data_IF_819600240715
#
_entry.id   IF_819600240715
#
_cell.length_a   1.000
_cell.length_b   1.000
_cell.length_c   1.000
_cell.angle_alpha   90.00
_cell.angle_beta   90.00
_cell.angle_gamma   90.00
#
_symmetry.space_group_name_H-M   'P 1'
#
loop_
_entity.id
_entity.type
_entity.pdbx_description
1 polymer ?
#
# COMPACT_ATOMS: atom_id res chain seq x y z
N UNK A 1 18.45 19.10 25.35
CA UNK A 1 18.68 18.26 24.12
C UNK A 1 19.82 18.99 23.55
N UNK A 2 21.08 18.19 23.08
CA UNK A 2 22.28 19.01 22.46
C UNK A 2 22.02 19.58 21.19
N UNK A 3 21.78 20.60 20.57
CA UNK A 3 21.35 21.53 19.75
C UNK A 3 22.77 20.80 18.18
N UNK A 4 21.62 19.56 17.63
CA UNK A 4 22.42 19.08 16.72
C UNK A 4 21.62 18.44 16.27
N UNK A 5 22.13 18.40 14.33
CA UNK A 5 21.18 16.86 13.95
C UNK A 5 20.49 15.75 14.92
N UNK A 6 19.78 15.64 15.15
CA UNK A 6 19.15 14.03 15.81
C UNK A 6 18.86 13.17 14.56
N UNK A 7 19.19 11.98 14.56
CA UNK A 7 18.66 10.67 13.56
C UNK A 7 18.01 10.49 14.87
N UNK A 8 16.41 10.03 14.48
CA UNK A 8 15.49 10.05 14.98
C UNK A 8 14.67 8.10 14.44
N UNK A 9 14.24 7.09 15.34
CA UNK A 9 13.85 6.22 14.52
C UNK A 9 13.16 5.75 15.38
N UNK A 10 12.22 4.77 15.05
CA UNK A 10 11.14 3.86 15.90
C UNK A 10 11.20 2.10 15.41
N UNK A 11 12.30 1.73 16.22
CA UNK A 11 12.42 0.27 15.72
C UNK A 11 10.87 -0.73 15.40
N UNK A 12 10.91 -1.30 14.51
CA UNK A 12 9.35 -1.94 14.08
C UNK A 12 8.32 -1.15 13.22
N UNK A 13 8.21 0.17 13.32
CA UNK A 13 7.41 1.14 13.14
C UNK A 13 8.02 2.03 12.07
N UNK A 14 7.35 2.89 11.01
CA UNK A 14 7.54 3.80 10.57
C UNK A 14 7.77 5.14 11.18
N UNK A 15 8.11 6.36 11.05
CA UNK A 15 8.30 8.21 12.03
C UNK A 15 7.84 8.93 11.01
N UNK A 16 7.25 10.11 11.55
CA UNK A 16 7.37 11.21 11.38
C UNK A 16 7.14 12.43 11.97
N UNK A 17 7.32 13.99 11.68
CA UNK A 17 7.84 14.96 12.30
C UNK A 17 6.36 15.43 11.73
N UNK A 18 5.94 16.14 12.91
CA UNK A 18 5.28 17.41 12.36
C UNK A 18 5.84 18.95 13.23
N UNK A 19 5.70 20.10 12.45
CA UNK A 19 6.61 21.31 12.63
C UNK A 19 5.69 21.89 13.22
N UNK A 20 5.15 22.39 14.64
CA UNK A 20 4.15 22.75 15.06
C UNK A 20 4.48 24.56 15.18
N UNK A 21 3.63 25.94 14.88
CA UNK A 21 3.46 26.94 15.63
C UNK A 21 3.40 26.73 17.17
N UNK A 22 3.49 28.26 17.57
CA UNK A 22 2.81 28.34 18.78
C UNK A 22 1.37 28.27 18.70
N UNK A 23 0.42 28.06 17.79
CA UNK A 23 -0.94 27.31 18.17
C UNK A 23 -1.09 25.75 18.45
N UNK A 24 -0.05 25.10 18.44
CA UNK A 24 0.32 23.55 18.53
C UNK A 24 -0.13 22.93 16.90
N UNK A 25 -0.51 23.45 16.05
CA UNK A 25 -0.74 23.18 14.83
C UNK A 25 0.23 23.10 13.74
N UNK A 26 0.04 22.53 12.65
CA UNK A 26 1.09 22.73 11.53
C UNK A 26 0.87 24.13 11.03
N UNK A 27 1.11 24.38 9.52
CA UNK A 27 1.10 26.22 9.13
C UNK A 27 0.99 25.52 7.59
N UNK A 28 0.53 24.28 7.42
CA UNK A 28 0.39 23.89 6.16
C UNK A 28 1.16 22.40 6.07
N UNK A 29 0.52 21.67 5.05
CA UNK A 29 1.04 19.88 4.21
C UNK A 29 2.74 20.25 4.73
N UNK A 30 3.28 21.04 4.14
CA UNK A 30 4.64 21.14 4.13
C UNK A 30 5.57 20.50 5.61
N UNK A 31 4.78 21.29 6.85
CA UNK A 31 5.37 20.99 7.82
C UNK A 31 5.20 19.61 8.52
N UNK A 32 4.47 18.81 7.83
CA UNK A 32 4.35 17.14 8.29
C UNK A 32 5.77 16.50 7.29
N UNK A 33 6.80 16.13 7.95
CA UNK A 33 7.93 15.08 7.12
C UNK A 33 7.95 13.70 7.60
N UNK A 34 7.00 13.03 6.81
CA UNK A 34 7.60 11.64 6.57
C UNK A 34 7.98 10.90 5.16
N UNK A 35 8.09 9.30 5.18
CA UNK A 35 8.70 8.78 3.66
C UNK A 35 7.87 9.35 2.14
N UNK A 36 6.76 9.79 2.77
CA UNK A 36 5.64 10.30 1.57
C UNK A 36 5.96 11.85 1.41
N UNK A 37 6.22 12.25 2.55
CA UNK A 37 6.72 13.79 2.17
C UNK A 37 8.33 14.16 2.51
N UNK A 38 9.29 13.59 2.22
CA UNK A 38 10.49 13.61 2.48
C UNK A 38 11.83 14.89 2.99
N UNK A 39 11.34 15.89 2.80
CA UNK A 39 11.70 16.83 3.64
C UNK A 39 11.09 18.27 3.78
N UNK A 40 11.18 18.75 4.79
CA UNK A 40 10.55 20.26 5.43
C UNK A 40 11.52 21.51 3.92
N UNK A 41 10.48 22.67 3.72
CA UNK A 41 11.07 23.49 2.60
C UNK A 41 12.36 24.27 3.78
N UNK A 42 12.53 24.50 4.84
CA UNK A 42 13.91 25.21 5.67
C UNK A 42 15.04 24.29 5.64
N UNK A 43 15.01 22.68 5.38
CA UNK A 43 15.92 21.52 5.35
C UNK A 43 16.22 21.20 6.77
N UNK A 44 15.28 22.14 7.88
CA UNK A 44 15.40 21.80 9.16
C UNK A 44 15.27 19.94 9.52
N UNK A 45 14.02 19.50 8.86
CA UNK A 45 13.53 18.07 9.07
C UNK A 45 13.62 17.23 7.84
N UNK A 46 14.24 16.07 7.63
CA UNK A 46 13.72 15.05 6.35
C UNK A 46 14.07 13.88 6.95
N UNK A 47 13.14 12.80 5.60
CA UNK A 47 13.45 11.38 6.28
C UNK A 47 14.17 10.63 4.92
N UNK A 48 15.27 10.53 5.72
CA UNK A 48 16.66 9.59 5.50
C UNK A 48 16.49 8.16 5.70
N UNK A 49 17.73 7.50 5.13
CA UNK A 49 17.64 6.13 4.48
C UNK A 49 17.70 5.20 5.56
N UNK A 50 18.42 6.07 7.18
CA UNK A 50 18.36 5.68 8.82
C UNK A 50 17.60 6.03 9.59
N UNK A 51 16.61 6.76 9.05
CA UNK A 51 15.45 7.14 10.11
C UNK A 51 15.15 8.92 9.58
N UNK A 52 14.38 9.52 10.34
CA UNK A 52 14.05 10.73 10.57
C UNK A 52 15.32 11.53 10.88
N UNK A 53 15.74 12.67 10.23
CA UNK A 53 16.28 13.72 10.76
C UNK A 53 16.38 14.83 10.96
N UNK A 54 16.54 15.45 12.27
CA UNK A 54 15.86 16.70 12.60
C UNK A 54 16.96 17.78 13.11
N UNK A 55 17.40 18.76 12.34
CA UNK A 55 18.55 19.82 12.41
C UNK A 55 17.49 20.95 13.39
N UNK A 56 17.55 20.61 14.75
CA UNK A 56 17.10 21.15 15.83
C UNK A 56 17.87 22.78 15.95
N UNK A 57 18.99 23.04 15.38
CA UNK A 57 19.12 24.49 14.77
C UNK A 57 19.07 25.25 13.68
N UNK A 58 18.38 24.29 12.63
CA UNK A 58 18.21 24.84 11.56
C UNK A 58 16.51 25.72 11.44
N UNK A 59 15.85 25.02 12.40
CA UNK A 59 14.42 24.84 13.07
C UNK A 59 13.99 26.70 12.52
N UNK A 60 13.10 27.55 11.99
CA UNK A 60 12.93 28.41 11.90
C UNK A 60 12.08 29.08 13.35
N UNK A 61 12.11 30.57 13.56
CA UNK A 61 11.69 30.64 15.08
C UNK A 61 10.09 30.27 15.28
N UNK A 62 9.46 30.61 14.08
CA UNK A 62 7.91 30.09 13.96
C UNK A 62 7.29 29.03 14.27
N UNK A 63 8.51 27.80 14.32
CA UNK A 63 7.88 26.59 14.81
C UNK A 63 8.78 25.87 15.93
N UNK A 64 7.21 25.90 17.52
CA UNK A 64 8.14 26.21 18.76
C UNK A 64 8.08 25.00 18.70
N UNK A 65 7.74 23.83 18.14
CA UNK A 65 7.27 22.55 19.02
C UNK A 65 7.37 21.51 17.61
N UNK A 66 8.67 20.36 17.46
CA UNK A 66 8.62 19.25 16.78
C UNK A 66 7.72 17.73 17.73
N UNK A 67 7.08 17.37 16.97
CA UNK A 67 6.19 16.39 17.61
C UNK A 67 6.48 14.83 16.58
N UNK A 68 6.77 13.64 17.17
CA UNK A 68 7.35 12.89 16.69
C UNK A 68 6.26 11.63 16.98
N UNK A 69 5.61 10.92 15.55
CA UNK A 69 4.84 10.41 15.37
C UNK A 69 5.45 8.67 14.86
N UNK A 70 4.94 8.29 15.29
CA UNK A 70 5.48 6.78 14.80
C UNK A 70 3.73 5.85 14.61
N UNK A 71 4.34 4.74 13.70
CA UNK A 71 2.74 4.01 13.17
C UNK A 71 3.51 2.72 12.20
N UNK A 72 2.61 1.89 12.57
CA UNK A 72 2.72 0.52 12.32
C UNK A 72 1.69 -0.05 10.88
N UNK A 73 2.67 -0.49 10.00
CA UNK A 73 2.08 -1.10 8.47
C UNK A 73 1.35 -2.23 8.67
N UNK A 74 0.68 -3.04 10.23
CA UNK A 74 0.70 -4.60 10.42
C UNK A 74 -0.18 -4.05 11.51
N UNK A 75 -1.48 -2.92 11.60
CA UNK A 75 -2.46 -3.03 12.43
C UNK A 75 -2.14 -2.33 13.98
N UNK A 76 -1.52 -2.44 14.47
CA UNK A 76 -0.49 -2.50 15.73
C UNK A 76 0.87 -2.45 15.79
N UNK A 77 1.43 -1.73 17.13
CA UNK A 77 3.02 -1.96 17.59
C UNK A 77 3.13 -3.56 17.73
N UNK A 78 2.48 -3.92 18.20
CA UNK A 78 2.84 -5.22 19.14
C UNK A 78 3.45 -5.43 20.55
N UNK A 79 4.61 -4.48 20.03
CA UNK A 79 5.21 -4.53 21.77
C UNK A 79 5.62 -2.77 21.96
N UNK A 80 5.49 -2.18 22.76
CA UNK A 80 5.72 -0.75 23.36
C UNK A 80 6.39 -0.46 22.26
N UNK A 81 6.33 1.02 20.92
CA UNK A 81 7.59 1.07 20.07
C UNK A 81 8.40 2.29 20.90
N UNK A 82 9.75 1.98 20.78
CA UNK A 82 10.97 2.70 21.35
C UNK A 82 10.99 4.09 20.44
N UNK A 83 11.30 5.00 20.82
CA UNK A 83 11.99 5.94 19.98
C UNK A 83 13.31 6.48 20.62
N UNK A 84 14.14 5.91 19.39
CA UNK A 84 15.41 6.43 19.80
C UNK A 84 15.95 7.49 19.07
N UNK A 85 16.96 8.26 19.69
CA UNK A 85 17.40 9.94 18.92
C UNK A 85 19.01 9.42 19.12
N UNK A 86 19.85 9.59 18.16
CA UNK A 86 21.23 9.77 17.99
C UNK A 86 21.56 10.86 17.85
N UNK A 87 22.71 11.21 17.77
CA UNK A 87 23.84 12.65 17.45
C UNK A 87 24.50 12.41 15.73
N UNK A 88 25.17 13.38 15.48
CA UNK A 88 25.39 13.00 13.77
C UNK A 88 26.52 11.81 13.82
N UNK A 89 27.46 11.81 15.21
CA UNK A 89 28.33 11.02 15.38
C UNK A 89 28.10 9.69 16.01
N UNK A 90 26.19 9.35 15.88
CA UNK A 90 26.02 8.02 16.37
C UNK A 90 25.95 7.81 17.78
N UNK A 91 26.29 9.04 19.17
CA UNK A 91 26.04 9.12 20.51
C UNK A 91 24.58 8.91 20.62
N UNK A 92 24.22 8.17 21.55
CA UNK A 92 22.94 8.26 22.13
C UNK A 92 22.61 9.08 22.71
N UNK A 93 21.60 10.19 22.25
CA UNK A 93 21.07 11.19 22.31
C UNK A 93 19.72 10.94 23.43
N UNK A 94 18.93 10.04 23.41
CA UNK A 94 17.58 9.60 23.54
C UNK A 94 17.35 7.95 23.47
N UNK A 95 16.73 7.63 24.24
CA UNK A 95 15.81 6.24 24.13
C UNK A 95 14.71 6.23 25.14
N UNK A 96 13.32 6.44 24.55
CA UNK A 96 12.28 6.56 25.36
C UNK A 96 11.10 5.45 25.05
N UNK A 97 10.12 4.79 25.99
CA UNK A 97 9.29 3.71 25.73
C UNK A 97 8.06 4.19 26.21
N UNK A 98 7.03 4.59 25.74
CA UNK A 98 5.93 5.27 26.20
C UNK A 98 5.06 4.77 27.42
N UNK A 99 4.51 4.93 28.20
CA UNK A 99 3.87 4.48 29.55
C UNK A 99 2.26 4.02 28.48
N UNK A 100 1.62 3.09 28.92
CA UNK A 100 0.19 3.12 28.39
C UNK A 100 -0.45 3.02 27.13
N UNK A 101 1.05 3.40 26.03
CA UNK A 101 -0.17 3.22 24.78
C UNK A 101 -0.57 2.00 24.20
N UNK A 102 -2.09 2.43 24.16
CA UNK A 102 -3.27 1.14 23.72
C UNK A 102 -2.55 0.65 22.63
N UNK A 103 -3.10 -0.50 22.30
CA UNK A 103 -2.96 -1.47 21.19
C UNK A 103 -3.74 -0.28 19.52
N UNK A 104 -2.69 0.18 18.72
CA UNK A 104 -3.34 1.08 17.88
C UNK A 104 -2.32 1.31 16.65
N UNK A 105 -2.80 1.41 15.68
CA UNK A 105 -1.81 1.53 14.48
C UNK A 105 -0.86 3.12 14.21
N UNK A 106 -1.31 4.15 15.25
CA UNK A 106 -0.54 5.21 15.20
C UNK A 106 -0.33 5.66 16.90
N UNK A 107 0.44 5.82 16.75
CA UNK A 107 1.18 6.69 18.28
C UNK A 107 1.64 8.35 17.63
N UNK A 108 1.61 9.26 19.06
CA UNK A 108 2.91 10.09 19.51
C UNK A 108 3.28 9.58 20.63
N UNK A 109 5.09 9.41 20.42
CA UNK A 109 5.64 9.04 21.52
C UNK A 109 6.43 10.37 21.50
N UNK A 110 6.12 11.55 21.29
CA UNK A 110 7.13 12.52 22.37
C UNK A 110 7.50 13.79 21.15
N UNK A 111 7.60 15.26 22.03
CA UNK A 111 7.34 16.27 21.29
C UNK A 111 8.81 16.70 21.74
N UNK A 112 9.52 17.48 20.61
CA UNK A 112 10.95 18.59 21.03
C UNK A 112 10.11 19.78 21.24
N UNK A 113 10.75 20.96 22.26
CA UNK A 113 9.63 22.22 22.37
C UNK A 113 10.60 23.29 22.79
N UNK A 114 10.85 24.21 22.14
CA UNK A 114 11.44 25.45 22.95
C UNK A 114 11.50 25.69 24.59
N UNK A 115 12.74 25.95 24.82
CA UNK A 115 12.24 26.27 26.37
C UNK A 115 13.67 27.18 27.13
N UNK A 116 13.41 28.74 27.52
CA UNK A 116 14.58 29.45 27.49
C UNK A 116 15.81 29.67 26.75
N UNK A 117 15.62 29.21 25.27
CA UNK A 117 16.32 29.49 24.21
C UNK A 117 16.73 28.22 23.67
N UNK A 118 17.08 27.26 24.46
CA UNK A 118 17.00 25.53 23.63
C UNK A 118 16.04 24.64 23.73
N UNK A 119 16.44 23.66 22.97
CA UNK A 119 15.54 22.43 22.53
C UNK A 119 15.25 21.46 23.98
N UNK A 120 13.86 21.74 24.71
CA UNK A 120 13.74 20.56 25.23
C UNK A 120 12.87 19.41 24.61
N UNK A 121 12.83 18.16 25.10
CA UNK A 121 12.04 16.92 24.97
C UNK A 121 10.99 16.51 26.53
N UNK A 122 9.82 16.38 25.81
CA UNK A 122 9.00 15.62 26.17
C UNK A 122 8.60 14.32 25.99
N UNK A 123 8.81 13.55 27.04
CA UNK A 123 7.58 11.71 26.07
C UNK A 123 6.52 11.67 26.61
N UNK A 124 5.66 11.24 25.26
CA UNK A 124 4.16 11.11 25.21
C UNK A 124 4.29 9.78 24.78
N UNK A 125 2.21 9.13 25.22
CA UNK A 125 2.17 8.29 24.55
C UNK A 125 0.88 7.91 24.08
N UNK A 126 0.25 8.87 23.98
CA UNK A 126 -1.06 9.62 22.94
C UNK A 126 -1.24 8.44 21.68
N UNK A 127 -2.23 7.55 21.72
CA UNK A 127 -2.52 6.76 21.10
C UNK A 127 -3.96 6.99 19.75
N UNK A 128 -3.86 6.73 18.88
CA UNK A 128 -4.30 7.46 17.41
C UNK A 128 -5.13 6.49 16.86
N UNK A 129 -6.25 5.80 17.03
CA UNK A 129 -7.67 4.45 16.58
C UNK A 129 -7.43 4.80 14.98
N UNK A 130 -7.68 5.61 15.09
CA UNK A 130 -8.16 5.92 13.68
C UNK A 130 -6.78 6.07 12.72
N UNK A 131 -5.44 5.49 12.87
CA UNK A 131 -4.25 5.54 12.43
C UNK A 131 -3.20 7.17 12.06
N UNK A 132 -2.82 6.85 11.26
CA UNK A 132 -1.43 8.05 11.37
C UNK A 132 -2.54 9.40 10.24
N UNK A 133 -3.53 8.74 9.30
CA UNK A 133 -4.41 9.82 9.05
C UNK A 133 -5.10 10.75 9.87
N UNK A 134 -5.65 10.30 11.11
CA UNK A 134 -6.04 10.39 12.05
C UNK A 134 -5.06 11.52 13.21
N UNK A 135 -4.23 10.89 13.27
CA UNK A 135 -2.84 11.57 13.88
C UNK A 135 -2.86 12.92 13.19
N UNK A 136 -2.17 12.85 12.04
CA UNK A 136 -1.85 14.25 11.45
C UNK A 136 -3.43 15.30 11.18
N UNK A 137 -4.05 14.88 10.55
CA UNK A 137 -5.63 15.51 11.10
C UNK A 137 -5.50 16.46 12.07
N UNK A 138 -5.12 15.96 13.58
CA UNK A 138 -5.71 16.32 15.06
C UNK A 138 -4.48 17.23 15.17
N UNK A 139 -3.56 17.17 14.35
CA UNK A 139 -2.58 18.61 14.22
C UNK A 139 -2.88 19.57 13.16
N UNK A 140 -3.89 19.49 12.62
CA UNK A 140 -3.77 20.18 11.03
C UNK A 140 -3.93 20.30 10.13
N UNK A 141 -3.10 19.03 9.79
CA UNK A 141 -3.06 18.74 7.94
C UNK A 141 -4.45 18.49 7.45
N UNK A 142 -4.27 19.17 6.27
CA UNK A 142 -6.16 19.01 5.43
C UNK A 142 -5.45 17.41 4.97
N UNK A 143 -6.38 17.05 5.25
CA UNK A 143 -6.17 15.65 4.32
C UNK A 143 -7.79 15.78 3.84
N UNK A 144 -7.79 16.47 2.23
CA UNK A 144 -8.87 17.27 1.75
C UNK A 144 -10.44 16.44 1.61
N UNK A 145 -11.25 16.74 1.95
CA UNK A 145 -12.46 16.52 1.73
C UNK A 145 -13.02 16.76 0.21
N UNK A 146 -14.19 15.89 0.07
CA UNK A 146 -14.56 15.38 -1.58
C UNK A 146 -15.72 16.88 -2.12
N UNK A 147 -14.90 17.16 -3.06
CA UNK A 147 -15.69 18.46 -3.83
C UNK A 147 -16.41 17.38 -4.89
N UNK A 148 -17.86 17.37 -5.15
CA UNK A 148 -18.84 16.60 -5.97
C UNK A 148 -18.53 17.55 -7.41
N UNK A 149 -18.02 17.36 -8.57
CA UNK A 149 -18.53 17.36 -9.60
C UNK A 149 -19.12 16.74 -10.78
N UNK A 150 -20.33 17.31 -11.52
CA UNK A 150 -21.10 16.40 -12.18
C UNK A 150 -21.45 15.04 -12.99
N UNK A 151 -21.74 14.51 -13.31
CA UNK A 151 -21.95 13.15 -14.47
C UNK A 151 -22.90 13.72 -15.64
N UNK A 152 -22.05 13.23 -16.82
CA UNK A 152 -22.07 13.32 -17.73
C UNK A 152 -22.65 11.59 -18.57
N UNK A 153 -23.59 11.95 -19.54
CA UNK A 153 -23.81 10.63 -19.65
C UNK A 153 -23.77 10.46 -21.41
N UNK A 154 -23.76 8.61 -21.07
CA UNK A 154 -24.01 7.59 -22.77
C UNK A 154 -22.76 7.51 -23.42
N UNK A 155 -22.77 5.62 -23.57
CA UNK A 155 -21.93 5.17 -24.43
C UNK A 155 -21.99 5.16 -26.34
N UNK A 156 -20.41 4.69 -26.66
CA UNK A 156 -20.37 4.47 -27.97
C UNK A 156 -19.98 2.82 -28.08
N UNK A 157 -20.82 2.33 -29.06
CA UNK A 157 -20.54 0.89 -29.46
C UNK A 157 -19.83 1.28 -31.17
N UNK A 158 -19.13 -0.30 -30.78
CA UNK A 158 -17.60 -0.83 -31.71
C UNK A 158 -17.49 -1.80 -32.66
N UNK A 159 -18.22 -2.09 -33.28
CA UNK A 159 -18.11 -4.11 -33.72
C UNK A 159 -16.61 -3.97 -34.54
N UNK A 160 -15.93 -5.53 -34.31
CA UNK A 160 -15.06 -5.99 -35.26
C UNK A 160 -13.64 -6.27 -35.08
N UNK A 161 -13.14 -7.39 -34.94
CA UNK A 161 -12.05 -7.54 -34.70
C UNK A 161 -11.12 -8.79 -36.13
N UNK A 162 -10.20 -7.61 -36.30
CA UNK A 162 -9.33 -8.50 -37.49
C UNK A 162 -7.80 -8.49 -37.32
N UNK A 163 -7.29 -9.44 -37.37
CA UNK A 163 -5.65 -9.63 -37.43
C UNK A 163 -4.70 -9.53 -38.86
N UNK A 164 -3.36 -9.14 -38.78
CA UNK A 164 -2.18 -8.85 -38.63
C UNK A 164 -1.18 -8.21 -39.31
N UNK A 165 -0.16 -8.58 -39.09
CA UNK A 165 1.01 -8.37 -37.69
C UNK A 165 2.14 -7.12 -37.49
N UNK A 166 2.78 -7.76 -36.89
CA UNK A 166 4.28 -7.24 -36.07
C UNK A 166 4.80 -7.67 -35.18
N UNK A 167 6.11 -7.82 -35.22
CA UNK A 167 6.91 -8.78 -34.40
C UNK A 167 6.41 -9.02 -32.68
N UNK A 168 6.08 -9.69 -31.96
CA UNK A 168 5.75 -9.93 -30.38
C UNK A 168 6.71 -9.43 -29.85
N UNK A 169 6.87 -9.31 -28.94
CA UNK A 169 7.66 -9.39 -27.69
C UNK A 169 7.51 -10.69 -26.83
N UNK A 170 8.31 -11.06 -26.01
CA UNK A 170 8.13 -12.70 -25.62
C UNK A 170 6.93 -12.63 -24.61
N UNK A 171 5.58 -13.59 -24.83
CA UNK A 171 4.78 -13.63 -24.09
C UNK A 171 4.60 -13.62 -22.34
N UNK A 172 4.17 -12.41 -21.60
CA UNK A 172 3.65 -13.10 -20.22
C UNK A 172 4.72 -11.66 -19.37
N UNK A 173 5.60 -11.00 -19.78
CA UNK A 173 6.20 -9.95 -18.38
C UNK A 173 5.28 -8.47 -18.19
N UNK A 174 5.22 -8.18 -17.02
CA UNK A 174 4.72 -6.32 -17.32
C UNK A 174 6.18 -6.16 -17.40
N UNK A 175 6.14 -4.96 -18.62
CA UNK A 175 7.54 -4.22 -19.11
C UNK A 175 7.17 -2.65 -17.69
N UNK A 176 7.62 -2.11 -16.90
CA UNK A 176 7.73 -1.06 -16.40
C UNK A 176 7.87 0.15 -17.51
N UNK A 177 6.58 1.36 -17.95
CA UNK A 177 6.90 2.19 -18.74
C UNK A 177 6.00 2.19 -19.70
N UNK A 178 5.07 1.12 -19.79
CA UNK A 178 3.66 0.83 -20.32
C UNK A 178 2.85 0.82 -19.81
N UNK A 179 2.16 2.12 -20.16
CA UNK A 179 0.62 2.18 -19.69
C UNK A 179 -0.18 2.76 -21.29
N UNK A 180 -1.63 2.24 -21.06
CA UNK A 180 -2.28 1.46 -20.33
C UNK A 180 -1.69 0.25 -20.25
N UNK A 181 -1.54 -0.99 -19.32
CA UNK A 181 -1.02 -2.33 -19.69
C UNK A 181 -2.03 -2.53 -20.65
N UNK A 182 -1.24 -3.47 -21.61
CA UNK A 182 -1.94 -4.30 -22.87
C UNK A 182 -2.34 -4.64 -22.84
N UNK A 183 -3.70 -4.73 -23.35
CA UNK A 183 -4.88 -5.60 -22.74
C UNK A 183 -4.70 -7.14 -23.04
N UNK A 184 -4.80 -7.90 -22.41
CA UNK A 184 -5.33 -9.41 -22.00
C UNK A 184 -6.00 -9.59 -22.36
N UNK A 185 -6.76 -10.57 -22.99
CA UNK A 185 -8.19 -11.15 -22.95
C UNK A 185 -7.81 -12.19 -21.84
N UNK A 186 -8.49 -11.63 -20.78
CA UNK A 186 -8.54 -12.95 -19.41
C UNK A 186 -9.27 -13.84 -20.37
N UNK A 187 -9.03 -15.48 -19.67
CA UNK A 187 -9.78 -16.19 -19.57
C UNK A 187 -10.05 -17.07 -18.98
N UNK A 188 -11.46 -17.36 -18.68
CA UNK A 188 -11.87 -17.46 -17.29
C UNK A 188 -11.30 -19.34 -17.13
N UNK A 189 -10.84 -19.99 -15.91
CA UNK A 189 -10.17 -21.02 -16.03
C UNK A 189 -11.31 -22.36 -15.75
N UNK A 190 -10.80 -23.66 -16.49
CA UNK A 190 -12.04 -23.80 -16.49
C UNK A 190 -12.21 -24.52 -15.22
N UNK A 191 -13.62 -24.82 -14.74
CA UNK A 191 -13.78 -25.94 -13.96
C UNK A 191 -13.35 -24.79 -11.98
N UNK A 192 -13.12 -23.67 -12.29
CA UNK A 192 -12.68 -22.61 -11.30
C UNK A 192 -14.60 -22.19 -10.86
N UNK A 193 -14.59 -23.21 -9.55
CA UNK A 193 -15.93 -22.32 -8.49
C UNK A 193 -15.96 -21.54 -7.72
N UNK A 194 -15.15 -21.00 -7.77
CA UNK A 194 -14.85 -19.80 -6.52
C UNK A 194 -14.92 -18.77 -7.39
N UNK A 195 -15.85 -17.88 -6.98
CA UNK A 195 -16.40 -16.75 -7.03
C UNK A 195 -17.30 -16.78 -8.57
N UNK A 196 -18.31 -15.70 -8.50
CA UNK A 196 -19.33 -15.81 -9.91
C UNK A 196 -18.61 -15.48 -10.87
N UNK A 197 -19.19 -15.46 -12.25
CA UNK A 197 -19.04 -14.81 -13.13
C UNK A 197 -20.14 -14.07 -13.81
N UNK A 198 -19.43 -13.02 -14.32
CA UNK A 198 -20.57 -11.87 -14.68
C UNK A 198 -19.36 -11.35 -15.57
N UNK A 199 -19.82 -9.80 -15.95
CA UNK A 199 -19.51 -9.20 -16.79
C UNK A 199 -18.68 -8.29 -16.24
N UNK A 200 -17.09 -8.09 -16.63
CA UNK A 200 -16.35 -7.36 -16.14
C UNK A 200 -16.90 -5.53 -15.83
N UNK A 201 -16.84 -4.95 -14.94
CA UNK A 201 -16.66 -3.51 -14.53
C UNK A 201 -15.03 -2.88 -14.64
N UNK A 202 -15.03 -1.87 -15.76
CA UNK A 202 -14.14 -1.49 -16.16
C UNK A 202 -14.67 0.64 -15.75
N UNK A 203 -13.19 0.85 -14.42
CA UNK A 203 -13.67 2.52 -14.67
C UNK A 203 -12.06 3.09 -15.37
N UNK A 204 -12.23 4.35 -15.79
CA UNK A 204 -10.67 5.42 -15.98
C UNK A 204 -11.09 6.31 -15.23
N UNK A 205 -9.80 7.08 -15.30
CA UNK A 205 -9.71 8.16 -14.62
C UNK A 205 -8.11 8.91 -14.74
N UNK A 206 -8.15 10.00 -13.71
CA UNK A 206 -6.87 10.75 -13.13
C UNK A 206 -7.10 11.13 -11.92
N UNK A 207 -6.12 11.24 -11.16
CA UNK A 207 -6.39 11.82 -9.85
C UNK A 207 -6.69 11.33 -8.81
N UNK A 208 -7.36 11.54 -7.80
CA UNK A 208 -8.05 11.42 -6.88
C UNK A 208 -9.59 11.13 -7.26
N UNK A 209 -10.45 9.95 -7.17
CA UNK A 209 -11.58 9.54 -7.19
C UNK A 209 -12.69 8.69 -6.66
N UNK A 210 -14.07 9.28 -5.98
CA UNK A 210 -14.46 8.11 -5.42
C UNK A 210 -15.37 7.36 -6.71
N UNK A 211 -15.63 5.94 -6.82
CA UNK A 211 -15.83 4.95 -8.10
C UNK A 211 -16.86 4.53 -7.15
N UNK A 212 -18.47 4.40 -7.93
CA UNK A 212 -19.27 3.45 -7.96
C UNK A 212 -19.30 2.65 -8.50
N UNK A 213 -19.15 0.93 -8.09
CA UNK A 213 -19.00 0.00 -9.37
C UNK A 213 -20.44 -0.47 -9.53
N UNK A 214 -21.24 -0.39 -10.83
CA UNK A 214 -22.11 -0.67 -11.26
C UNK A 214 -23.04 -2.42 -10.50
N UNK A 215 -24.24 -2.22 -10.37
CA UNK A 215 -24.97 -3.33 -9.18
C UNK A 215 -25.07 -4.68 -10.29
N UNK A 216 -24.41 -4.76 -11.77
CA UNK A 216 -24.23 -5.99 -12.30
C UNK A 216 -23.00 -6.63 -11.97
N UNK A 217 -21.83 -6.43 -10.85
CA UNK A 217 -21.31 -6.87 -9.96
C UNK A 217 -21.53 -7.49 -8.80
N UNK A 218 -21.55 -9.21 -8.80
CA UNK A 218 -22.64 -9.80 -7.72
C UNK A 218 -21.86 -9.58 -6.16
N UNK A 219 -22.12 -9.53 -5.32
CA UNK A 219 -21.35 -9.86 -3.94
C UNK A 219 -20.86 -10.94 -3.94
N UNK A 220 -19.91 -11.04 -2.69
CA UNK A 220 -18.78 -12.08 -2.71
C UNK A 220 -17.26 -12.01 -3.13
N UNK A 221 -16.79 -13.13 -3.66
CA UNK A 221 -15.13 -12.88 -4.58
C UNK A 221 -15.31 -12.03 -5.65
N UNK A 222 -14.41 -10.85 -5.83
CA UNK A 222 -14.33 -10.36 -7.19
C UNK A 222 -12.60 -10.52 -7.26
N UNK A 223 -12.15 -10.08 -8.49
CA UNK A 223 -11.09 -9.81 -9.00
C UNK A 223 -10.79 -8.36 -9.26
N UNK A 224 -10.19 -7.75 -8.44
CA UNK A 224 -9.76 -6.25 -8.12
C UNK A 224 -8.59 -6.05 -9.03
N UNK A 225 -8.34 -5.34 -10.43
CA UNK A 225 -7.52 -4.52 -10.88
C UNK A 225 -7.21 -3.51 -10.82
N UNK A 226 -5.95 -3.00 -10.32
CA UNK A 226 -5.77 -1.27 -10.49
C UNK A 226 -4.63 -1.22 -11.43
N UNK A 227 -4.68 -0.81 -12.70
CA UNK A 227 -3.28 0.22 -13.24
C UNK A 227 -3.09 1.67 -12.84
N UNK A 228 -1.90 2.43 -12.88
CA UNK A 228 -2.05 3.40 -12.70
C UNK A 228 -0.65 4.17 -13.59
N UNK A 229 -0.44 5.58 -14.19
CA UNK A 229 0.28 5.79 -14.79
C UNK A 229 1.61 6.64 -14.45
N UNK A 230 3.00 6.34 -14.78
CA UNK A 230 3.97 7.06 -14.60
C UNK A 230 4.58 6.64 -13.12
N UNK A 231 4.98 8.14 -12.24
CA UNK A 231 5.92 8.07 -10.85
C UNK A 231 4.78 8.44 -9.84
N UNK A 232 4.71 8.37 -8.87
CA UNK A 232 4.22 9.03 -7.70
C UNK A 232 3.16 7.49 -7.10
N UNK A 233 2.42 8.00 -6.16
CA UNK A 233 1.55 7.20 -5.36
C UNK A 233 0.09 6.96 -5.68
N UNK A 234 -0.09 5.44 -5.83
CA UNK A 234 -1.41 4.77 -5.85
C UNK A 234 -1.98 4.53 -4.23
N UNK A 235 -2.94 4.69 -4.54
CA UNK A 235 -4.17 3.79 -3.45
C UNK A 235 -5.24 3.49 -3.74
N UNK A 236 -6.09 2.34 -3.00
CA UNK A 236 -7.17 1.97 -3.57
C UNK A 236 -7.94 1.53 -2.36
N UNK A 237 -9.16 2.20 -1.84
CA UNK A 237 -9.69 1.89 -0.58
C UNK A 237 -11.38 1.38 -1.23
N UNK A 238 -11.30 0.15 -0.57
CA UNK A 238 -12.83 -0.43 -0.52
C UNK A 238 -13.55 0.94 0.86
N UNK A 239 -14.71 1.18 0.36
CA UNK A 239 -15.73 1.90 1.05
C UNK A 239 -16.65 0.84 1.67
N UNK A 240 -17.63 0.98 3.12
CA UNK A 240 -17.84 0.82 3.91
C UNK A 240 -19.47 1.28 3.82
N UNK A 241 -20.19 0.84 4.37
CA UNK A 241 -21.68 1.32 4.33
C UNK A 241 -22.01 2.79 4.57
N UNK A 242 -21.35 3.18 5.54
CA UNK A 242 -21.04 4.50 5.61
C UNK A 242 -19.83 5.76 4.80
N UNK A 243 -18.92 5.13 3.95
CA UNK A 243 -18.19 5.78 3.07
C UNK A 243 -17.29 5.80 3.55
N UNK A 244 -16.70 5.31 4.94
CA UNK A 244 -15.25 5.42 5.54
C UNK A 244 -14.62 4.33 4.52
N UNK A 245 -13.25 4.27 4.69
CA UNK A 245 -12.30 3.87 4.14
C UNK A 245 -12.38 2.33 4.39
N UNK A 246 -12.52 1.06 4.35
CA UNK A 246 -12.49 -0.28 5.25
C UNK A 246 -10.25 -0.15 4.64
N UNK A 247 -10.14 -1.48 5.20
CA UNK A 247 -8.97 -1.95 4.52
C UNK A 247 -8.34 -1.57 3.08
N UNK A 248 -6.90 -1.30 2.87
CA UNK A 248 -6.65 -0.86 1.76
C UNK A 248 -5.98 -2.54 0.54
N UNK A 249 -6.86 -2.19 -0.72
CA UNK A 249 -6.74 -3.12 -1.75
C UNK A 249 -5.01 -2.86 -2.17
N UNK A 250 -4.98 -1.52 -2.39
CA UNK A 250 -3.31 -0.93 -3.08
C UNK A 250 -3.00 -0.16 -2.47
N UNK A 251 -1.53 0.15 -1.91
CA UNK A 251 -1.39 1.12 -1.49
C UNK A 251 0.62 1.33 -1.75
N UNK A 252 0.60 2.15 -2.69
CA UNK A 252 2.38 1.77 -3.46
C UNK A 252 3.15 3.13 -4.34
N UNK A 253 4.15 3.00 -4.10
CA UNK A 253 5.07 3.92 -4.78
C UNK A 253 5.75 3.34 -5.99
N UNK A 254 5.42 2.69 -6.42
CA UNK A 254 6.32 1.97 -7.69
C UNK A 254 5.40 2.90 -8.70
N UNK A 255 6.49 2.88 -9.99
CA UNK A 255 6.28 3.19 -10.71
C UNK A 255 5.70 2.56 -12.36
N UNK A 256 5.03 3.20 -13.02
CA UNK A 256 3.49 2.57 -13.62
C UNK A 256 2.90 1.50 -12.81
N UNK A 257 2.45 1.55 -11.68
CA UNK A 257 1.91 0.89 -10.66
C UNK A 257 0.71 -0.04 -11.64
N UNK A 258 0.48 -1.85 -11.48
CA UNK A 258 -0.23 -2.51 -11.59
C UNK A 258 0.04 -3.52 -10.42
N UNK A 259 -1.69 -3.86 -10.21
CA UNK A 259 -1.53 -4.85 -9.34
C UNK A 259 -3.19 -5.54 -9.49
N UNK A 260 -3.08 -6.54 -8.64
CA UNK A 260 -4.49 -7.38 -8.66
C UNK A 260 -4.82 -8.03 -7.32
N UNK A 261 -6.01 -8.28 -6.74
CA UNK A 261 -6.31 -8.96 -5.41
C UNK A 261 -7.89 -9.50 -5.69
N UNK A 262 -7.77 -10.21 -4.86
CA UNK A 262 -9.52 -10.88 -4.67
C UNK A 262 -9.96 -9.85 -3.30
N UNK A 263 -11.43 -9.81 -3.51
CA UNK A 263 -11.78 -9.14 -2.31
C UNK A 263 -13.40 -9.61 -2.08
N UNK A 264 -14.33 -9.35 -1.62
CA UNK A 264 -15.15 -9.62 -1.00
C UNK A 264 -16.17 -8.53 -1.23
N UNK A 265 -16.75 -8.23 -2.30
CA UNK A 265 -17.94 -7.35 -2.90
C UNK A 265 -18.80 -7.72 -1.31
N UNK A 266 -19.36 -6.12 -1.17
CA UNK A 266 -20.58 -6.38 0.04
C UNK A 266 -21.50 -6.39 -0.68
N UNK A 267 -22.95 -7.33 0.45
CA UNK A 267 -23.79 -7.69 0.29
C UNK A 267 -25.16 -6.78 0.74
N UNK A 268 -24.64 -5.60 1.29
CA UNK A 268 -25.58 -4.72 2.58
C UNK A 268 -25.22 -3.36 1.32
N UNK A 269 -24.16 -3.05 1.22
CA UNK A 269 -24.33 -1.56 0.44
C UNK A 269 -23.20 -1.62 -0.97
N UNK A 270 -23.63 -0.76 -1.77
CA UNK A 270 -23.30 -0.69 -3.07
C UNK A 270 -21.76 -1.20 -3.47
N UNK A 271 -21.16 -1.56 -3.88
CA UNK A 271 -19.34 -2.05 -3.87
C UNK A 271 -18.87 -0.23 -4.63
N UNK A 272 -18.05 0.32 -3.39
CA UNK A 272 -17.47 1.95 -3.88
C UNK A 272 -16.09 1.22 -3.61
N UNK A 273 -14.83 2.29 -4.23
CA UNK A 273 -13.73 2.40 -4.22
C UNK A 273 -13.25 3.73 -4.16
N UNK A 274 -12.46 4.38 -3.11
CA UNK A 274 -11.90 5.48 -3.51
C UNK A 274 -9.93 5.36 -3.68
N UNK A 275 -9.96 5.64 -5.31
CA UNK A 275 -8.87 5.93 -5.36
C UNK A 275 -7.67 7.45 -5.23
N UNK A 276 -6.48 7.36 -4.73
CA UNK A 276 -6.34 8.68 -4.28
C UNK A 276 -4.88 8.35 -5.74
N UNK A 277 -4.41 8.91 -6.49
CA UNK A 277 -3.16 8.56 -7.30
C UNK A 277 -2.67 10.11 -7.90
N UNK A 278 -1.52 10.23 -8.25
CA UNK A 278 -0.91 11.26 -8.97
C UNK A 278 -1.51 11.48 -10.52
N UNK A 279 -1.64 10.54 -11.11
CA UNK A 279 -1.53 10.50 -12.70
C UNK A 279 -3.06 9.64 -12.86
N UNK A 280 -2.68 9.27 -14.50
CA UNK A 280 -3.73 8.58 -15.05
C UNK A 280 -3.52 6.76 -14.36
N UNK A 281 -5.16 6.26 -14.33
CA UNK A 281 -5.47 5.16 -13.63
C UNK A 281 -6.80 4.70 -14.63
N UNK A 282 -6.92 2.96 -14.70
CA UNK A 282 -7.61 1.99 -14.93
C UNK A 282 -7.82 1.01 -14.06
N UNK A 283 -9.57 0.88 -13.30
CA UNK A 283 -9.46 0.02 -12.19
C UNK A 283 -10.43 -1.08 -13.02
N UNK A 284 -10.65 -2.32 -13.12
CA UNK A 284 -11.09 -2.97 -13.62
C UNK A 284 -11.79 -4.13 -12.23
N UNK A 285 -13.29 -4.59 -12.31
CA UNK A 285 -13.73 -5.74 -11.56
C UNK A 285 -14.00 -6.59 -12.10
N UNK A 286 -13.33 -8.14 -12.46
CA UNK A 286 -13.57 -8.87 -13.01
C UNK A 286 -13.99 -10.46 -11.89
N UNK A 287 -14.67 -11.18 -12.78
CA UNK A 287 -14.52 -12.72 -12.00
C UNK A 287 -13.66 -13.10 -11.36
N UNK A 288 -13.49 -13.99 -10.34
CA UNK A 288 -12.01 -14.34 -9.91
C UNK A 288 -11.34 -15.47 -10.99
N UNK A 289 -12.64 -15.99 -11.69
CA UNK A 289 -11.61 -17.06 -12.33
C UNK A 289 -11.29 -16.12 -14.03
N UNK A 290 -11.12 -14.81 -13.64
CA UNK A 290 -10.11 -13.95 -14.68
C UNK A 290 -8.54 -14.06 -14.26
N UNK A 291 -8.20 -14.37 -13.15
CA UNK A 291 -7.03 -14.09 -12.65
C UNK A 291 -6.03 -15.29 -13.39
N UNK A 292 -4.65 -14.71 -13.58
CA UNK A 292 -3.87 -15.55 -14.16
C UNK A 292 -3.67 -17.00 -13.11
N UNK A 293 -3.55 -18.11 -13.93
CA UNK A 293 -3.13 -19.53 -13.37
C UNK A 293 -1.43 -19.43 -13.26
N UNK A 294 -1.11 -20.03 -12.05
CA UNK A 294 0.43 -20.48 -11.79
C UNK A 294 0.51 -21.91 -12.40
N UNK A 295 0.61 -21.40 -13.96
CA UNK A 295 1.53 -22.19 -14.82
C UNK A 295 3.00 -22.24 -15.19
N UNK A 296 3.77 -23.25 -15.36
CA UNK A 296 5.19 -22.74 -15.88
C UNK A 296 6.13 -21.86 -15.29
N UNK A 297 5.77 -20.70 -15.99
CA UNK A 297 7.01 -20.21 -15.91
C UNK A 297 6.12 -18.26 -16.03
N UNK A 298 5.96 -18.02 -14.50
CA UNK A 298 5.21 -16.29 -14.68
C UNK A 298 6.01 -15.41 -14.64
N UNK A 299 5.79 -14.01 -15.17
CA UNK A 299 6.48 -13.06 -14.97
C UNK A 299 5.33 -11.74 -14.46
N UNK A 300 5.71 -11.36 -13.22
CA UNK A 300 4.92 -10.08 -13.05
C UNK A 300 5.75 -8.82 -12.25
N UNK A 301 4.91 -7.72 -11.83
CA UNK A 301 5.22 -6.56 -11.35
C UNK A 301 4.06 -6.25 -10.08
N UNK A 302 4.32 -5.91 -8.98
CA UNK A 302 3.49 -5.23 -8.38
C UNK A 302 2.91 -6.32 -7.67
N UNK A 303 2.00 -6.39 -6.75
CA UNK A 303 0.99 -7.25 -5.85
C UNK A 303 0.00 -8.19 -7.22
N UNK A 304 -0.16 -9.25 -7.30
CA UNK A 304 -0.78 -10.22 -7.75
C UNK A 304 -1.83 -10.90 -7.47
N UNK A 305 -3.04 -11.25 -7.47
CA UNK A 305 -3.92 -12.22 -7.24
C UNK A 305 -3.79 -13.34 -8.14
N UNK A 306 -3.03 -14.65 -8.19
CA UNK A 306 -3.26 -15.72 -8.70
C UNK A 306 -3.97 -17.13 -8.00
N UNK A 307 -4.02 -17.79 -9.53
CA UNK A 307 -5.03 -19.00 -9.38
C UNK A 307 -4.20 -20.26 -9.07
N UNK A 308 -4.28 -21.30 -8.34
CA UNK A 308 -3.67 -22.52 -8.34
C UNK A 308 -4.82 -23.69 -8.00
N UNK A 309 -4.95 -24.72 -9.17
CA UNK A 309 -6.33 -25.06 -8.75
C UNK A 309 -6.68 -26.48 -8.57
N UNK A 310 -5.39 -26.76 -8.33
CA UNK A 310 -4.81 -28.11 -7.57
C UNK A 310 -3.79 -28.96 -8.05
N UNK A 311 -3.34 -30.09 -7.36
CA UNK A 311 -1.85 -30.54 -7.49
C UNK A 311 -0.98 -29.83 -6.82
N UNK A 312 -0.15 -30.62 -6.28
CA UNK A 312 0.87 -30.71 -4.99
C UNK A 312 2.12 -30.54 -5.90
N UNK A 313 2.60 -28.82 -5.75
CA UNK A 313 3.60 -28.17 -6.60
C UNK A 313 4.47 -27.43 -5.39
N UNK A 314 5.51 -27.59 -6.13
CA UNK A 314 6.79 -26.44 -5.20
C UNK A 314 6.37 -25.21 -6.32
N UNK A 315 6.68 -24.21 -5.96
CA UNK A 315 6.48 -22.95 -5.96
C UNK A 315 8.02 -22.20 -6.08
N UNK A 316 9.26 -21.78 -6.99
CA UNK A 316 9.92 -21.33 -7.03
C UNK A 316 9.90 -20.08 -6.97
N UNK A 317 10.31 -19.07 -6.41
CA UNK A 317 10.17 -17.76 -6.29
C UNK A 317 11.43 -16.82 -6.87
N UNK A 318 11.55 -16.04 -7.79
CA UNK A 318 12.59 -15.63 -8.16
C UNK A 318 12.20 -13.83 -7.72
N UNK A 319 12.55 -13.21 -6.96
CA UNK A 319 12.14 -11.59 -6.44
C UNK A 319 13.04 -10.78 -6.72
N UNK A 320 13.39 -9.98 -7.62
CA UNK A 320 14.81 -9.04 -7.80
C UNK A 320 14.72 -7.41 -6.97
N UNK A 321 13.35 -6.90 -6.07
CA UNK A 321 13.75 -6.24 -6.01
C UNK A 321 13.00 -4.54 -6.85
N UNK A 322 12.65 -3.69 -6.86
CA UNK A 322 12.80 -2.35 -7.41
C UNK A 322 13.51 -1.48 -6.97
N UNK A 323 14.39 -0.95 -8.00
CA UNK A 323 15.60 -0.20 -7.59
C UNK A 323 15.32 1.42 -6.87
N UNK A 324 14.07 1.60 -7.45
CA UNK A 324 13.48 2.77 -6.61
C UNK A 324 13.15 2.45 -5.52
N UNK A 325 12.76 1.27 -4.71
CA UNK A 325 12.17 0.86 -3.57
C UNK A 325 13.10 0.59 -2.96
N UNK A 326 13.83 1.03 -2.02
CA UNK A 326 14.65 0.74 -0.64
C UNK A 326 14.03 -0.02 0.19
N UNK A 327 14.53 -1.84 0.76
CA UNK A 327 13.52 -2.79 1.45
C UNK A 327 12.45 -3.55 0.38
N UNK A 328 13.00 -2.86 -0.95
CA UNK A 328 11.45 -3.89 -1.22
C UNK A 328 10.75 -5.31 -0.82
N UNK A 329 9.80 -5.08 -0.89
CA UNK A 329 9.24 -6.16 0.38
C UNK A 329 8.76 -7.41 -1.17
N UNK A 330 8.41 -8.76 -0.34
CA UNK A 330 7.80 -9.13 -0.88
C UNK A 330 7.15 -10.50 -0.04
N UNK A 331 6.05 -10.99 -0.16
CA UNK A 331 5.27 -11.37 0.81
C UNK A 331 4.18 -12.15 -0.26
N UNK A 332 3.31 -14.20 0.22
CA UNK A 332 2.94 -14.59 -0.66
C UNK A 332 2.09 -15.25 0.48
N UNK A 333 0.84 -15.66 0.56
CA UNK A 333 -0.08 -16.42 1.91
C UNK A 333 -1.13 -17.24 0.49
N UNK A 334 -1.27 -18.04 0.59
CA UNK A 334 -2.22 -18.55 0.03
C UNK A 334 -3.95 -18.85 1.01
N UNK A 335 -4.68 -18.95 0.36
CA UNK A 335 -6.51 -19.65 0.61
C UNK A 335 -6.55 -20.61 0.00
N UNK A 336 -6.87 -21.87 0.67
CA UNK A 336 -7.73 -22.85 0.31
C UNK A 336 -9.04 -22.80 -0.32
N UNK A 337 -9.54 -22.46 -1.22
CA UNK A 337 -11.46 -21.80 -1.36
C UNK A 337 -12.49 -22.85 -2.38
N UNK A 338 -11.87 -24.30 -2.42
CA UNK A 338 -12.80 -25.20 -1.72
C UNK A 338 -13.86 -25.24 -1.37
N UNK A 339 -15.10 -25.41 -1.76
CA UNK A 339 -16.29 -25.11 -1.38
C UNK A 339 -16.85 -23.85 -0.43
N UNK A 340 -15.87 -23.01 -0.64
CA UNK A 340 -15.79 -21.96 -0.02
C UNK A 340 -16.89 -20.66 -1.22
N UNK A 341 -17.56 -19.67 -0.36
CA UNK A 341 -18.06 -18.48 -1.04
C UNK A 341 -18.02 -17.06 -0.72
N UNK A 342 -16.76 -16.98 -0.04
CA UNK A 342 -16.11 -15.41 0.54
C UNK A 342 -14.89 -16.12 1.39
N UNK A 343 -13.62 -14.82 0.67
CA UNK A 343 -12.41 -14.81 1.24
C UNK A 343 -12.65 -15.35 2.68
N UNK A 344 -12.06 -16.41 3.27
CA UNK A 344 -11.95 -16.49 4.56
C UNK A 344 -10.47 -15.74 5.32
N UNK A 345 -10.47 -15.42 6.74
CA UNK A 345 -9.55 -15.06 7.70
C UNK A 345 -8.44 -15.62 7.71
N UNK A 346 -8.17 -17.36 6.84
CA UNK A 346 -7.65 -18.25 7.27
C UNK A 346 -6.48 -17.96 6.06
N UNK A 347 -5.39 -17.15 6.28
CA UNK A 347 -4.33 -16.56 5.36
C UNK A 347 -3.42 -17.59 6.26
N UNK A 348 -2.51 -18.63 5.14
CA UNK A 348 -1.37 -19.46 4.94
C UNK A 348 -0.66 -18.44 4.81
N UNK A 349 0.13 -17.85 5.65
CA UNK A 349 2.01 -17.31 5.10
C UNK A 349 3.13 -18.25 4.69
N UNK A 350 3.06 -18.12 3.66
CA UNK A 350 4.00 -19.06 2.76
C UNK A 350 5.84 -18.38 2.79
N UNK A 351 5.91 -17.48 2.48
CA UNK A 351 6.91 -16.33 2.32
C UNK A 351 6.65 -14.99 2.94
N UNK A 352 7.71 -14.46 3.87
CA UNK A 352 7.65 -13.14 3.67
C UNK A 352 9.26 -12.95 3.76
N UNK A 353 9.67 -12.02 3.03
CA UNK A 353 11.39 -11.32 3.18
C UNK A 353 11.17 -9.88 2.69
N UNK A 354 12.36 -9.16 2.78
CA UNK A 354 13.11 -8.11 2.60
C UNK A 354 14.02 -8.03 1.28
N UNK A 355 14.38 -7.43 -0.20
CA UNK A 355 15.40 -7.69 -0.83
C UNK A 355 14.99 -8.32 -1.73
N UNK A 356 16.18 -8.56 -2.56
CA UNK A 356 16.15 -9.94 -3.53
C UNK A 356 16.35 -11.02 -2.56
N UNK A 357 15.29 -11.76 -3.35
CA UNK A 357 15.25 -13.29 -2.59
C UNK A 357 14.92 -13.93 -4.21
N UNK A 358 15.87 -15.73 -4.22
CA UNK A 358 15.12 -16.71 -4.79
C UNK A 358 14.96 -17.85 -3.40
N UNK A 359 14.15 -18.79 -3.81
CA UNK A 359 13.23 -19.50 -2.67
C UNK A 359 12.29 -20.25 -3.29
N UNK A 360 12.27 -21.79 -3.32
CA UNK A 360 10.95 -22.53 -2.95
C UNK A 360 9.81 -22.34 -2.11
N UNK A 361 8.85 -22.50 -2.07
CA UNK A 361 8.10 -22.80 -1.16
C UNK A 361 6.60 -23.78 -2.22
N UNK A 362 6.63 -24.91 -0.39
CA UNK A 362 5.34 -26.14 -1.44
C UNK A 362 4.15 -25.02 -1.36
N UNK A 363 3.14 -26.06 -2.31
CA UNK A 363 2.21 -25.08 -2.30
C UNK A 363 1.40 -26.69 -1.70
N UNK A 364 0.35 -25.97 -1.35
CA UNK A 364 -0.98 -27.24 -1.03
C UNK A 364 -1.49 -27.73 -1.77
N UNK A 365 -2.05 -29.10 -1.88
CA UNK A 365 -3.36 -29.48 -2.97
C UNK A 365 -4.42 -28.75 -2.53
N UNK A 366 -5.53 -29.04 -4.13
CA UNK A 366 -6.59 -28.21 -4.08
C UNK A 366 -6.62 -26.39 -4.62
N UNK A 367 -7.86 -25.69 -5.10
CA UNK A 367 -8.03 -24.88 -5.29
C UNK A 367 -7.32 -23.67 -4.50
N UNK A 368 -6.23 -22.87 -4.42
CA UNK A 368 -5.67 -21.84 -4.04
C UNK A 368 -6.16 -20.31 -4.53
N UNK A 369 -6.31 -19.32 -4.26
CA UNK A 369 -5.78 -18.53 -4.49
C UNK A 369 -4.78 -18.00 -3.97
N UNK A 370 -3.92 -17.51 -4.23
CA UNK A 370 -2.24 -16.94 -3.95
C UNK A 370 -1.93 -15.43 -3.96
N UNK A 371 -1.81 -14.68 -2.98
CA UNK A 371 -2.37 -13.31 -2.77
C UNK A 371 -0.55 -12.95 -2.53
N UNK A 372 -0.10 -12.86 -3.65
CA UNK A 372 1.22 -12.12 -4.04
C UNK A 372 1.62 -11.02 -3.96
N UNK A 373 2.21 -10.49 -2.84
CA UNK A 373 2.72 -9.14 -2.79
C UNK A 373 4.24 -8.54 -2.95
N UNK A 374 4.09 -8.13 -4.07
CA UNK A 374 5.51 -7.53 -4.27
C UNK A 374 6.14 -6.05 -4.40
N UNK A 375 7.26 -5.32 -3.81
CA UNK A 375 7.42 -4.32 -4.71
C UNK A 375 8.68 -4.21 -5.61
N UNK A 376 7.98 -5.05 -6.60
CA UNK A 376 8.78 -4.91 -7.80
C UNK A 376 8.39 -5.96 -8.83
N UNK A 377 9.41 -6.09 -10.00
CA UNK A 377 9.44 -7.39 -10.48
C UNK A 377 9.78 -8.48 -9.88
N UNK A 378 8.86 -9.52 -10.47
CA UNK A 378 8.90 -10.94 -9.73
C UNK A 378 8.77 -11.79 -10.88
N UNK A 379 9.42 -13.46 -10.98
CA UNK A 379 9.11 -14.36 -11.67
C UNK A 379 8.68 -15.28 -10.61
N UNK A 380 7.36 -15.89 -11.31
CA UNK A 380 7.05 -17.55 -10.71
C UNK A 380 7.55 -18.82 -11.07
N UNK A 381 7.85 -19.89 -10.66
CA UNK A 381 7.67 -20.92 -11.73
C UNK A 381 7.42 -22.34 -10.66
N UNK A 382 6.38 -22.83 -11.34
CA UNK A 382 5.52 -23.89 -11.15
C UNK A 382 6.37 -25.38 -11.34
N UNK A 383 6.57 -26.43 -10.12
CA UNK A 383 7.32 -27.58 -10.18
C UNK A 383 6.34 -28.53 -9.87
N UNK A 384 5.68 -28.96 -10.42
CA UNK A 384 5.05 -29.61 -10.24
C UNK A 384 4.95 -31.21 -9.77
N UNK A 385 4.66 -32.23 -9.10
CA UNK A 385 5.02 -33.32 -8.21
C UNK A 385 4.70 -34.41 -8.51
N UNK A 386 5.13 -35.47 -8.84
CA UNK A 386 4.49 -36.69 -9.67
C UNK A 386 4.14 -37.47 -8.51
#
# INVERSE_FOLDING_TARGET
MPSVALRVRIPGAEAAALLLDGSGRVRGDADLVFHGQPAHPSGAAWSGPSGLVLDLNGVEPEVERIVVAGWSRHGGFGEPPVLDAVGPDGTPVLSYVPEGVPDVSAAVLGVFFREAGGWKFDGLGEGYGSGFAGLVTAYGVEVAEDERVPVLPGPVPLAGVVKMPRQAPPPGGYLPGVFPPPERPYRLVEGWEFGEVFEPFTAEGHGHRVIAVDPSVPPGPVLVELAHEGEGYVSLYPLDEKNKDEDFLFASPLPDFRGSRVFDAPRKHPLRFRITATGRWRLRVLPVAAARQVEGVLHGYGPEALLHPGGPADLRIDFYGDAKVENAYISLYTHEVAGRTSLGTDDRLLLSDNGRLRRSVPLADGPLVLRHYAAGPWTLTVEELD
#
